data_IF_053034146482
#
_entry.id   IF_053034146482
#
_cell.length_a   1.000
_cell.length_b   1.000
_cell.length_c   1.000
_cell.angle_alpha   90.00
_cell.angle_beta   90.00
_cell.angle_gamma   90.00
#
_symmetry.space_group_name_H-M   'P 1'
#
loop_
_entity.id
_entity.type
_entity.pdbx_description
1 polymer ?
#
# COMPACT_ATOMS: atom_id res chain seq x y z
N UNK A 1 -2.89 0.75 -3.06
CA UNK A 1 -1.60 0.10 -2.83
C UNK A 1 -1.08 1.12 -2.07
N UNK A 2 0.09 0.35 -0.83
CA UNK A 2 0.69 1.58 -0.06
C UNK A 2 1.16 2.46 -0.86
N UNK A 3 1.01 3.80 -0.92
CA UNK A 3 2.17 4.70 -1.23
C UNK A 3 3.56 4.70 -1.00
N UNK A 4 4.45 4.46 -1.70
CA UNK A 4 5.54 3.66 -1.68
C UNK A 4 6.44 4.88 -1.55
N UNK A 5 6.46 5.90 -0.29
CA UNK A 5 7.40 7.16 -0.44
C UNK A 5 8.92 6.38 0.06
N UNK A 6 8.85 4.95 -0.06
CA UNK A 6 10.45 4.22 -0.25
C UNK A 6 10.74 4.42 -1.61
N UNK A 7 10.55 4.75 -2.88
CA UNK A 7 11.21 4.55 -3.89
C UNK A 7 12.16 6.04 -3.66
N UNK A 8 11.87 6.87 -3.06
CA UNK A 8 12.63 7.83 -2.85
C UNK A 8 14.06 7.55 -2.57
N UNK A 9 14.63 6.59 -2.17
CA UNK A 9 15.72 6.35 -1.61
C UNK A 9 16.84 6.19 -2.77
N UNK A 10 16.57 5.18 -3.87
CA UNK A 10 17.30 4.93 -4.83
C UNK A 10 17.70 6.52 -5.52
N UNK A 11 16.58 6.98 -5.73
CA UNK A 11 16.53 8.11 -6.72
C UNK A 11 17.90 9.14 -5.91
N UNK A 12 17.50 9.38 -4.74
CA UNK A 12 18.18 10.35 -3.67
C UNK A 12 19.45 10.14 -3.85
N UNK A 13 19.68 8.72 -3.73
CA UNK A 13 21.26 8.40 -3.75
C UNK A 13 22.09 8.27 -4.84
N UNK A 14 21.32 8.31 -6.09
CA UNK A 14 21.87 8.54 -7.57
C UNK A 14 22.16 9.90 -7.96
N UNK A 15 21.12 10.83 -7.24
CA UNK A 15 21.36 12.26 -7.65
C UNK A 15 21.95 13.18 -6.43
N UNK A 16 22.50 12.21 -5.49
CA UNK A 16 23.75 12.76 -4.88
C UNK A 16 24.88 12.07 -5.64
N UNK A 17 25.08 11.20 -6.20
CA UNK A 17 26.45 10.94 -6.75
C UNK A 17 26.68 11.86 -8.10
N UNK A 18 25.82 11.78 -8.96
CA UNK A 18 25.39 12.59 -9.71
C UNK A 18 25.72 14.10 -10.27
N UNK A 19 25.36 14.58 -8.57
CA UNK A 19 25.01 16.12 -8.42
C UNK A 19 23.87 16.70 -8.96
N UNK A 20 23.14 16.29 -9.29
CA UNK A 20 21.23 16.61 -9.35
C UNK A 20 21.24 17.11 -8.86
N UNK A 21 19.69 18.12 -8.87
CA UNK A 21 18.95 19.06 -8.15
C UNK A 21 18.11 17.83 -7.22
N UNK A 22 18.23 17.74 -6.02
CA UNK A 22 17.24 16.83 -5.25
C UNK A 22 16.08 17.10 -5.12
N UNK A 23 15.97 18.43 -4.86
CA UNK A 23 14.46 18.76 -4.61
C UNK A 23 13.22 18.11 -6.15
N UNK A 24 13.87 18.43 -7.11
CA UNK A 24 13.72 18.33 -8.67
C UNK A 24 13.49 16.65 -8.48
N UNK A 25 14.64 15.75 -8.12
CA UNK A 25 14.10 14.23 -8.33
C UNK A 25 13.38 13.99 -7.03
N UNK A 26 13.12 14.77 -6.01
CA UNK A 26 11.97 13.97 -5.23
C UNK A 26 10.77 14.21 -5.59
N UNK A 27 10.70 15.66 -5.83
CA UNK A 27 9.22 15.65 -6.56
C UNK A 27 8.81 15.20 -7.94
N UNK A 28 9.96 14.91 -8.62
CA UNK A 28 9.36 13.73 -9.37
C UNK A 28 9.55 12.26 -9.51
N UNK A 29 9.60 11.84 -8.52
CA UNK A 29 9.79 10.53 -7.71
C UNK A 29 8.17 10.68 -7.27
N UNK A 30 7.94 11.28 -6.68
CA UNK A 30 6.25 11.39 -5.72
C UNK A 30 5.14 11.72 -6.80
N UNK A 31 5.51 12.20 -7.37
CA UNK A 31 4.37 12.46 -8.88
C UNK A 31 3.67 11.08 -9.43
N UNK A 32 4.58 10.08 -9.77
CA UNK A 32 3.70 8.75 -10.10
C UNK A 32 2.63 7.95 -9.11
N UNK A 33 2.98 8.57 -7.76
CA UNK A 33 1.87 8.04 -6.82
C UNK A 33 0.80 8.71 -7.10
N UNK A 34 0.70 9.81 -7.46
CA UNK A 34 -0.86 10.90 -7.47
C UNK A 34 -1.60 9.73 -8.06
N UNK A 35 -1.78 8.97 -9.41
CA UNK A 35 -2.43 8.12 -10.01
C UNK A 35 -3.02 6.98 -8.84
N UNK A 36 -2.17 6.35 -8.56
CA UNK A 36 -2.75 5.35 -7.86
C UNK A 36 -3.31 5.68 -6.49
N UNK A 37 -2.94 6.96 -5.90
CA UNK A 37 -3.43 7.38 -4.49
C UNK A 37 -4.96 7.71 -4.66
N UNK A 38 -5.30 8.93 -5.52
CA UNK A 38 -6.51 9.12 -6.11
C UNK A 38 -7.27 7.92 -6.17
N UNK A 39 -7.35 6.77 -7.29
CA UNK A 39 -8.31 5.47 -7.44
C UNK A 39 -8.50 4.99 -5.71
N UNK A 40 -7.23 4.90 -5.29
CA UNK A 40 -7.41 4.32 -3.64
C UNK A 40 -8.68 5.14 -3.10
N UNK A 41 -8.03 6.51 -3.14
CA UNK A 41 -9.00 7.19 -2.25
C UNK A 41 -10.51 7.38 -2.55
N UNK A 42 -10.79 7.46 -4.17
CA UNK A 42 -11.98 7.10 -4.64
C UNK A 42 -12.55 5.62 -4.48
N UNK A 43 -12.14 4.84 -4.36
CA UNK A 43 -12.45 3.51 -3.85
C UNK A 43 -12.83 3.58 -2.48
N UNK A 44 -12.51 4.39 -1.53
CA UNK A 44 -12.34 4.48 0.21
C UNK A 44 -13.67 5.45 -0.01
N UNK A 45 -14.16 6.34 -0.66
CA UNK A 45 -15.17 6.81 -0.54
C UNK A 45 -16.61 6.73 -1.63
N UNK A 46 -16.51 5.17 -1.67
CA UNK A 46 -17.31 4.43 -1.94
C UNK A 46 -17.91 4.45 -3.92
N UNK A 47 -17.41 5.45 -4.49
CA UNK A 47 -17.48 5.33 -5.90
C UNK A 47 -17.31 3.87 -6.24
N UNK A 48 -18.07 3.15 -6.79
CA UNK A 48 -18.35 1.87 -7.61
C UNK A 48 -18.13 2.36 -9.33
N UNK A 49 -18.48 3.55 -9.69
CA UNK A 49 -18.65 3.62 -10.84
C UNK A 49 -17.44 3.93 -11.45
N UNK A 50 -16.29 4.23 -11.79
CA UNK A 50 -14.94 4.30 -12.54
C UNK A 50 -15.17 3.32 -13.39
N UNK A 51 -14.48 3.82 -14.88
CA UNK A 51 -14.69 2.67 -15.90
C UNK A 51 -13.77 1.27 -15.59
N UNK A 52 -14.04 0.32 -15.97
CA UNK A 52 -13.17 -0.72 -15.41
C UNK A 52 -12.32 -0.82 -15.83
N UNK A 53 -11.31 -0.58 -16.91
CA UNK A 53 -10.46 0.01 -17.34
C UNK A 53 -8.95 0.82 -16.56
N UNK A 54 -9.74 1.33 -15.72
CA UNK A 54 -9.07 2.34 -14.41
C UNK A 54 -8.74 1.61 -12.88
N UNK A 55 -10.29 0.51 -12.74
CA UNK A 55 -10.14 -0.07 -11.82
C UNK A 55 -9.46 -1.79 -12.03
N UNK A 56 -9.54 -1.82 -13.01
CA UNK A 56 -8.87 -3.19 -13.19
C UNK A 56 -7.06 -3.20 -12.90
N UNK A 57 -6.46 -2.21 -13.30
CA UNK A 57 -5.48 -1.63 -13.29
C UNK A 57 -4.61 -1.15 -11.94
N UNK A 58 -6.20 -0.77 -10.79
CA UNK A 58 -5.49 0.35 -9.74
C UNK A 58 -4.86 1.11 -9.66
N UNK A 59 -5.03 2.26 -11.14
CA UNK A 59 -4.12 3.20 -11.21
C UNK A 59 -2.54 3.38 -11.88
N UNK A 60 -2.51 2.37 -12.56
CA UNK A 60 -0.82 1.99 -12.72
C UNK A 60 -0.65 2.18 -14.96
N UNK A 61 -1.73 2.87 -14.97
CA UNK A 61 -2.14 2.56 -16.66
C UNK A 61 -1.28 3.61 -17.77
N UNK A 62 -1.58 4.97 -17.12
CA UNK A 62 -0.80 5.84 -17.84
C UNK A 62 0.60 6.84 -17.53
N UNK A 63 0.55 7.47 -16.18
CA UNK A 63 1.51 7.55 -15.60
C UNK A 63 2.96 6.83 -15.49
N UNK A 64 2.45 5.48 -15.88
CA UNK A 64 3.56 4.63 -15.23
C UNK A 64 4.48 4.24 -16.57
N UNK A 65 4.17 4.48 -17.82
CA UNK A 65 4.94 3.97 -19.11
C UNK A 65 6.46 5.45 -19.45
N UNK A 66 7.42 4.93 -19.72
CA UNK A 66 8.61 5.14 -19.91
C UNK A 66 8.67 6.87 -20.91
N UNK A 67 7.46 6.36 -22.07
CA UNK A 67 7.37 7.58 -22.72
C UNK A 67 6.21 8.78 -21.87
N UNK A 68 5.35 8.33 -21.13
CA UNK A 68 4.98 9.05 -20.31
C UNK A 68 5.82 10.06 -19.04
N UNK A 69 6.82 9.58 -18.62
CA UNK A 69 7.79 9.90 -18.17
C UNK A 69 8.54 10.86 -18.53
N UNK A 70 8.80 10.83 -20.07
CA UNK A 70 9.75 11.43 -20.26
C UNK A 70 8.99 13.02 -20.60
N UNK A 71 7.62 12.98 -20.93
CA UNK A 71 7.01 14.05 -21.32
C UNK A 71 6.54 14.81 -19.84
N UNK A 72 6.64 14.22 -18.91
CA UNK A 72 6.36 14.78 -17.43
C UNK A 72 7.88 15.26 -16.72
N UNK A 73 8.66 14.44 -17.28
CA UNK A 73 10.13 15.01 -16.89
C UNK A 73 10.12 16.30 -17.41
N UNK A 74 10.14 16.62 -18.84
CA UNK A 74 9.99 17.72 -20.00
C UNK A 74 9.46 18.57 -19.37
N UNK A 75 8.19 18.47 -19.16
CA UNK A 75 6.81 19.63 -18.19
C UNK A 75 7.38 20.10 -16.79
N UNK A 76 7.87 19.04 -16.13
CA UNK A 76 8.75 19.50 -14.72
C UNK A 76 9.98 20.22 -15.13
N UNK A 77 10.55 19.99 -15.79
CA UNK A 77 12.09 20.64 -15.84
C UNK A 77 11.83 22.09 -16.47
N UNK A 78 10.94 22.62 -17.61
CA UNK A 78 10.06 23.50 -18.46
C UNK A 78 9.67 24.40 -16.65
N UNK A 79 8.91 24.04 -15.62
CA UNK A 79 8.49 24.97 -14.65
C UNK A 79 9.27 24.52 -13.63
N UNK A 80 10.28 23.98 -13.71
CA UNK A 80 11.39 23.99 -12.89
C UNK A 80 12.46 25.36 -13.21
N UNK A 81 12.78 25.30 -14.17
CA UNK A 81 13.52 26.80 -15.27
C UNK A 81 12.93 28.14 -14.45
N UNK A 82 11.89 28.44 -14.35
CA UNK A 82 11.39 29.70 -13.92
C UNK A 82 11.75 29.46 -12.27
N UNK A 83 12.02 28.63 -11.34
CA UNK A 83 12.50 29.08 -10.15
C UNK A 83 14.09 28.57 -9.71
N UNK A 84 14.66 27.82 -10.76
CA UNK A 84 15.84 27.25 -10.36
C UNK A 84 16.80 27.71 -11.42
N UNK A 85 18.42 28.21 -10.64
CA UNK A 85 19.19 28.58 -11.92
C UNK A 85 19.68 27.71 -12.59
N UNK A 86 20.04 26.74 -12.46
CA UNK A 86 20.28 25.92 -12.97
C UNK A 86 19.77 24.99 -14.56
N UNK A 87 20.68 24.91 -15.11
CA UNK A 87 20.71 24.64 -16.56
C UNK A 87 19.37 23.40 -16.92
N UNK A 88 18.73 23.82 -18.15
CA UNK A 88 17.63 23.11 -18.27
C UNK A 88 18.15 21.75 -18.19
N UNK A 89 19.50 21.34 -18.62
CA UNK A 89 19.67 19.78 -18.49
C UNK A 89 19.50 18.75 -17.29
N UNK A 90 19.67 19.73 -16.39
CA UNK A 90 20.27 19.58 -15.10
C UNK A 90 19.27 19.00 -14.38
N UNK A 91 17.79 20.08 -14.78
CA UNK A 91 16.73 20.01 -14.33
C UNK A 91 16.20 18.46 -14.84
N UNK A 92 16.14 18.44 -16.13
CA UNK A 92 15.66 17.69 -16.91
C UNK A 92 16.65 16.19 -16.79
N UNK A 93 17.57 16.10 -15.97
CA UNK A 93 18.34 14.88 -15.75
C UNK A 93 17.87 15.03 -14.52
N UNK A 94 17.51 15.43 -13.56
CA UNK A 94 16.99 15.61 -12.04
C UNK A 94 15.52 14.45 -12.06
N UNK A 95 14.28 15.70 -13.36
CA UNK A 95 13.45 15.08 -13.13
C UNK A 95 13.04 13.30 -14.04
N UNK A 96 14.01 13.38 -14.43
CA UNK A 96 14.25 11.79 -15.41
C UNK A 96 14.22 10.69 -14.08
N UNK A 97 15.58 11.35 -13.70
CA UNK A 97 15.97 10.17 -12.53
C UNK A 97 15.01 9.73 -11.94
N UNK A 98 14.05 10.94 -11.29
CA UNK A 98 13.29 10.61 -10.28
C UNK A 98 11.72 9.82 -10.88
N UNK A 99 11.49 9.97 -11.93
CA UNK A 99 10.16 9.59 -12.51
C UNK A 99 10.55 7.91 -13.09
N UNK A 100 12.16 8.01 -13.54
CA UNK A 100 12.53 6.51 -14.22
C UNK A 100 13.04 5.65 -12.98
N UNK A 101 13.35 5.96 -11.50
CA UNK A 101 13.57 5.35 -10.91
C UNK A 101 12.25 4.77 -9.99
N UNK A 102 11.16 5.85 -9.94
CA UNK A 102 10.00 5.54 -9.11
C UNK A 102 9.41 4.12 -9.88
N UNK A 103 9.34 4.25 -11.14
CA UNK A 103 8.56 3.51 -12.72
C UNK A 103 9.33 2.15 -12.61
N UNK A 104 10.53 2.65 -12.71
CA UNK A 104 11.60 0.72 -12.93
C UNK A 104 11.18 -0.06 -11.52
N UNK A 105 11.32 0.73 -10.56
CA UNK A 105 10.75 -0.12 -9.04
C UNK A 105 9.58 -0.56 -8.83
N UNK A 106 8.99 -0.16 -9.34
CA UNK A 106 7.62 -0.12 -9.00
C UNK A 106 7.00 -1.56 -10.44
N UNK A 107 7.78 -1.15 -11.49
CA UNK A 107 8.01 -2.77 -11.93
C UNK A 107 8.41 -3.80 -11.97
N UNK A 108 8.95 -3.77 -10.93
CA UNK A 108 9.78 -4.83 -9.76
C UNK A 108 8.37 -5.40 -9.53
N UNK A 109 7.50 -5.01 -8.83
CA UNK A 109 6.56 -4.95 -7.39
C UNK A 109 5.20 -5.22 -8.11
N UNK A 110 4.81 -4.67 -9.47
CA UNK A 110 3.29 -4.50 -9.70
C UNK A 110 3.16 -4.76 -11.25
N UNK A 111 2.58 -6.31 -11.24
CA UNK A 111 1.81 -7.25 -12.76
C UNK A 111 1.87 -6.01 -13.60
N UNK A 112 0.79 -5.61 -13.86
CA UNK A 112 -0.50 -4.01 -13.63
C UNK A 112 0.28 -3.39 -14.05
N UNK A 113 1.47 -2.89 -13.90
CA UNK A 113 1.80 -1.66 -14.59
C UNK A 113 2.54 -2.01 -16.04
N UNK A 114 2.88 -0.97 -17.03
CA UNK A 114 2.90 -1.20 -18.46
C UNK A 114 4.23 -0.06 -18.77
N UNK A 115 5.38 -0.51 -18.11
CA UNK A 115 6.59 0.32 -18.20
C UNK A 115 7.14 0.69 -19.91
N UNK A 116 6.78 -0.44 -20.86
CA UNK A 116 6.73 -0.39 -21.93
C UNK A 116 5.69 -0.08 -22.97
N UNK A 117 4.39 0.52 -22.47
CA UNK A 117 3.29 0.89 -23.42
C UNK A 117 3.77 1.37 -24.42
N UNK A 118 3.49 1.11 -25.82
CA UNK A 118 2.28 0.15 -25.89
C UNK A 118 2.36 -0.96 -25.65
N UNK A 119 3.86 -1.24 -25.62
CA UNK A 119 3.75 -2.88 -25.67
C UNK A 119 2.86 -3.36 -24.07
N UNK A 120 2.22 -5.06 -24.49
CA UNK A 120 1.31 -5.37 -23.12
C UNK A 120 2.07 -5.86 -22.25
N UNK A 121 1.73 -5.69 -20.99
CA UNK A 121 2.18 -6.56 -19.70
C UNK A 121 3.77 -5.68 -19.46
N UNK A 122 4.16 -6.59 -18.30
CA UNK A 122 5.10 -5.83 -16.99
C UNK A 122 6.19 -7.05 -17.68
N UNK A 123 7.21 -7.06 -18.60
CA UNK A 123 8.31 -7.91 -18.60
C UNK A 123 9.45 -7.79 -17.22
N UNK A 124 9.29 -7.07 -16.42
CA UNK A 124 10.07 -6.68 -15.26
C UNK A 124 9.44 -7.44 -14.17
N UNK A 125 7.99 -7.89 -13.95
CA UNK A 125 7.83 -8.27 -12.74
C UNK A 125 8.31 -9.27 -12.40
N UNK A 126 8.76 -9.10 -10.95
CA UNK A 126 9.10 -10.61 -10.19
C UNK A 126 8.05 -10.44 -8.80
N UNK A 127 7.50 -11.77 -8.83
CA UNK A 127 6.41 -12.32 -7.87
C UNK A 127 7.55 -12.22 -6.82
N UNK A 128 6.82 -12.23 -5.38
CA UNK A 128 7.41 -11.59 -3.73
C UNK A 128 8.68 -10.70 -3.87
N UNK A 129 8.62 -9.95 -4.73
CA UNK A 129 10.05 -8.62 -4.47
C UNK A 129 9.78 -7.70 -3.68
N UNK A 130 8.82 -7.51 -3.26
CA UNK A 130 8.17 -6.60 -2.38
C UNK A 130 9.16 -6.05 -1.13
N UNK A 131 9.60 -7.32 -0.12
CA UNK A 131 10.14 -7.42 0.64
C UNK A 131 11.41 -6.77 0.58
N UNK A 132 12.17 -7.21 -0.58
CA UNK A 132 13.33 -7.22 -1.11
C UNK A 132 13.34 -5.45 -1.25
N UNK A 133 12.85 -5.27 -1.83
CA UNK A 133 12.80 -4.20 -2.89
C UNK A 133 12.66 -2.39 -1.84
N UNK A 134 11.78 -3.02 -1.10
CA UNK A 134 11.49 -2.55 0.45
C UNK A 134 12.63 -2.39 0.94
N UNK A 135 13.44 -3.36 1.35
CA UNK A 135 14.57 -3.14 1.77
C UNK A 135 15.87 -2.34 1.54
N UNK A 136 16.06 -2.63 0.23
CA UNK A 136 17.00 -1.92 -0.87
C UNK A 136 16.12 -0.49 -0.73
N UNK A 137 14.81 0.03 -1.12
CA UNK A 137 14.97 1.53 -0.77
C UNK A 137 14.64 2.05 0.36
N UNK A 138 14.88 1.43 1.61
CA UNK A 138 15.12 2.21 2.89
C UNK A 138 16.67 1.51 3.38
N UNK A 139 17.54 1.04 2.57
CA UNK A 139 18.91 1.22 3.13
C UNK A 139 19.67 2.05 1.56
N UNK A 140 19.01 2.40 0.69
CA UNK A 140 19.60 3.74 -0.35
C UNK A 140 19.32 5.00 0.41
N UNK A 141 18.00 4.95 0.92
CA UNK A 141 17.70 6.28 1.72
C UNK A 141 18.20 6.61 2.94
N UNK A 142 18.85 5.68 3.77
CA UNK A 142 19.46 6.03 4.76
C UNK A 142 20.88 6.14 4.54
N UNK A 143 21.48 5.41 3.28
CA UNK A 143 23.10 5.76 2.89
C UNK A 143 22.85 7.21 2.31
N UNK A 144 21.75 7.38 1.46
CA UNK A 144 21.46 9.22 0.83
C UNK A 144 22.00 10.20 1.97
N UNK A 145 21.28 10.02 3.31
CA UNK A 145 21.17 10.63 4.29
C UNK A 145 22.61 10.73 4.63
N UNK A 146 23.30 9.75 5.25
CA UNK A 146 24.39 9.76 5.57
C UNK A 146 25.33 10.50 4.57
N UNK A 147 25.06 10.98 3.68
CA UNK A 147 25.78 11.38 2.25
C UNK A 147 25.84 13.12 2.78
N UNK A 148 23.95 13.12 2.71
CA UNK A 148 23.78 14.70 2.88
C UNK A 148 24.00 15.31 3.71
N UNK A 149 23.51 14.74 5.10
CA UNK A 149 23.56 15.32 6.41
C UNK A 149 24.57 16.25 6.88
N UNK A 150 25.95 15.88 6.57
CA UNK A 150 27.35 15.92 6.96
C UNK A 150 27.15 17.52 6.19
N UNK A 151 26.33 17.64 4.46
CA UNK A 151 26.42 18.81 3.88
C UNK A 151 25.92 20.01 4.09
N UNK A 152 24.85 19.55 4.84
CA UNK A 152 23.69 20.49 5.07
C UNK A 152 24.19 22.19 5.68
N UNK A 153 24.07 23.20 5.60
CA UNK A 153 24.60 24.09 6.27
C UNK A 153 24.03 24.36 7.97
N UNK A 154 24.93 25.11 8.67
CA UNK A 154 24.41 25.35 9.99
C UNK A 154 23.09 26.38 9.97
N UNK A 155 23.17 26.99 9.05
CA UNK A 155 21.76 28.24 9.01
C UNK A 155 20.52 27.64 8.42
N UNK A 156 20.51 26.28 7.88
CA UNK A 156 19.84 25.61 7.24
C UNK A 156 19.10 24.57 8.71
N UNK A 157 19.78 24.36 9.65
CA UNK A 157 19.51 23.10 10.60
C UNK A 157 17.88 22.75 10.88
N UNK A 158 17.55 23.76 10.37
CA UNK A 158 15.33 23.28 9.97
C UNK A 158 15.47 21.99 9.36
N UNK A 159 16.02 21.97 8.01
CA UNK A 159 16.32 20.75 7.00
C UNK A 159 16.87 19.21 7.51
N UNK A 160 17.87 19.47 8.32
CA UNK A 160 18.26 18.68 9.34
C UNK A 160 17.10 17.97 9.79
N UNK A 161 16.72 18.82 10.55
CA UNK A 161 15.64 18.40 11.65
C UNK A 161 14.60 17.52 10.69
N UNK A 162 13.99 17.84 9.71
CA UNK A 162 13.06 17.47 8.91
C UNK A 162 13.05 16.15 8.29
N UNK A 163 14.61 16.14 7.97
CA UNK A 163 15.04 14.94 7.68
C UNK A 163 14.81 14.08 8.34
N UNK A 164 15.18 13.90 9.81
CA UNK A 164 15.38 13.03 11.09
C UNK A 164 13.53 12.87 11.49
N UNK A 165 13.36 13.77 11.39
CA UNK A 165 11.52 13.06 11.41
C UNK A 165 10.97 12.30 10.37
N UNK A 166 11.53 12.61 9.20
CA UNK A 166 11.14 11.81 8.03
C UNK A 166 11.80 10.15 8.23
N UNK A 167 12.90 10.43 8.83
CA UNK A 167 13.50 8.53 8.83
C UNK A 167 12.56 8.15 9.63
N UNK A 168 12.01 8.92 10.98
CA UNK A 168 11.61 8.29 11.96
C UNK A 168 9.62 8.11 11.69
N UNK A 169 9.18 8.68 10.59
CA UNK A 169 8.04 8.03 10.01
C UNK A 169 8.43 7.21 8.81
N UNK A 170 9.39 7.40 8.35
CA UNK A 170 9.75 5.82 7.27
C UNK A 170 10.17 4.16 7.84
N UNK A 171 10.60 4.81 9.47
CA UNK A 171 10.99 3.46 10.13
C UNK A 171 9.54 2.84 10.71
N UNK A 172 8.74 4.15 11.48
CA UNK A 172 7.41 3.46 11.38
C UNK A 172 6.69 3.05 10.73
N UNK A 173 6.90 3.89 9.61
CA UNK A 173 5.91 2.92 8.32
C UNK A 173 6.16 1.29 8.12
N UNK A 174 7.95 1.60 8.06
CA UNK A 174 8.45 0.17 7.66
C UNK A 174 7.84 -0.98 8.87
N UNK A 175 7.85 -0.31 10.36
CA UNK A 175 7.24 -1.67 11.23
C UNK A 175 5.73 -1.70 11.44
N UNK A 176 4.80 -0.61 10.66
CA UNK A 176 3.70 -0.65 10.40
C UNK A 176 3.41 -2.14 9.73
N UNK A 177 4.27 -1.65 8.26
CA UNK A 177 3.70 -3.24 7.10
C UNK A 177 4.55 -4.31 7.83
N UNK A 178 5.42 -4.38 8.79
CA UNK A 178 6.00 -6.24 9.30
C UNK A 178 4.97 -6.35 10.04
N UNK A 179 4.14 -5.58 11.27
CA UNK A 179 3.65 -5.87 11.66
C UNK A 179 1.63 -5.86 11.52
N UNK A 180 1.51 -5.69 10.22
CA UNK A 180 0.47 -5.53 9.61
C UNK A 180 0.28 -6.00 7.90
N UNK A 181 0.76 -7.46 7.64
CA UNK A 181 1.07 -7.66 6.11
C UNK A 181 -0.41 -8.01 5.77
N UNK A 182 -0.03 -7.76 4.12
CA UNK A 182 -1.24 -7.93 3.35
C UNK A 182 -2.10 -9.33 3.11
N UNK A 183 -3.14 -9.29 3.14
CA UNK A 183 -3.75 -10.77 3.12
C UNK A 183 -4.59 -11.20 4.59
N UNK A 184 -3.68 -10.36 5.53
CA UNK A 184 -3.70 -11.24 7.07
C UNK A 184 -4.38 -9.85 7.55
N UNK A 185 -4.74 -10.51 9.18
CA UNK A 185 -4.85 -9.78 10.12
C UNK A 185 -3.52 -9.01 10.70
N UNK A 186 -3.44 -7.84 10.76
CA UNK A 186 -2.19 -7.37 11.82
C UNK A 186 -2.48 -7.11 13.42
N UNK A 187 -1.75 -5.88 13.62
CA UNK A 187 -2.47 -5.33 14.90
C UNK A 187 -3.87 -5.38 15.27
N UNK A 188 -4.53 -6.10 16.35
CA UNK A 188 -5.55 -6.06 16.69
C UNK A 188 -5.90 -6.36 17.89
N UNK A 189 -7.11 -4.63 18.49
CA UNK A 189 -7.15 -5.10 20.02
C UNK A 189 -9.25 -4.61 19.82
N UNK A 190 -9.20 -4.47 21.36
CA UNK A 190 -11.37 -3.95 21.43
C UNK A 190 -11.21 -2.49 20.81
N UNK A 191 -12.11 -2.59 20.38
CA UNK A 191 -12.30 -1.26 19.39
C UNK A 191 -11.17 -0.74 17.93
N UNK A 192 -10.39 -1.98 17.67
CA UNK A 192 -9.55 -1.78 16.72
C UNK A 192 -9.15 -2.77 15.97
N UNK A 193 -9.30 -3.04 14.49
CA UNK A 193 -8.85 -4.08 13.46
C UNK A 193 -8.65 -3.91 12.96
N UNK A 194 -6.99 -4.77 12.75
CA UNK A 194 -6.33 -4.43 11.17
C UNK A 194 -6.29 -5.53 10.04
N UNK A 195 -6.28 -4.92 9.31
CA UNK A 195 -6.64 -6.18 7.83
C UNK A 195 -5.77 -5.75 6.51
N UNK A 196 -4.80 -6.21 6.13
CA UNK A 196 -4.22 -5.99 5.09
C UNK A 196 -3.09 -4.77 5.07
N UNK A 197 -2.98 -3.92 6.25
CA UNK A 197 -2.00 -3.23 6.80
C UNK A 197 -3.63 -1.85 6.98
N UNK A 198 -4.39 -2.04 6.73
CA UNK A 198 -5.78 -0.89 6.98
C UNK A 198 -6.20 -1.18 8.20
N UNK A 199 -5.82 0.40 9.06
CA UNK A 199 -6.66 -0.23 10.44
C UNK A 199 -8.08 0.40 10.30
N UNK A 200 -8.82 -0.55 11.35
CA UNK A 200 -10.26 -0.49 11.21
C UNK A 200 -10.73 -0.25 12.64
N UNK A 201 -10.68 1.55 12.87
CA UNK A 201 -11.05 1.68 14.30
C UNK A 201 -12.39 1.69 14.11
N UNK A 202 -12.83 0.47 15.58
CA UNK A 202 -14.87 0.64 15.83
C UNK A 202 -15.82 -0.03 15.14
N UNK A 203 -14.77 -0.13 13.46
CA UNK A 203 -16.52 -1.40 12.44
C UNK A 203 -15.95 -2.57 12.49
N UNK A 204 -17.04 -3.28 12.78
CA UNK A 204 -17.01 -4.95 12.06
C UNK A 204 -16.30 -4.78 10.76
N UNK A 205 -16.11 -5.95 10.19
CA UNK A 205 -15.39 -6.45 9.43
C UNK A 205 -15.85 -7.53 8.59
N UNK A 206 -16.37 -7.73 7.06
CA UNK A 206 -16.02 -9.25 6.23
C UNK A 206 -15.21 -9.06 5.57
N UNK A 207 -14.74 -10.07 5.28
CA UNK A 207 -13.20 -10.36 4.79
C UNK A 207 -14.11 -11.48 4.14
N UNK A 208 -13.86 -11.53 2.66
CA UNK A 208 -14.54 -12.79 1.76
C UNK A 208 -12.89 -13.95 1.09
N UNK A 209 -13.38 -14.90 0.95
CA UNK A 209 -11.93 -15.85 0.60
C UNK A 209 -10.95 -15.39 -0.48
N UNK A 210 -11.50 -14.66 -1.45
CA UNK A 210 -10.57 -13.48 -2.43
C UNK A 210 -9.73 -12.83 -1.66
N UNK A 211 -9.90 -12.87 0.11
CA UNK A 211 -9.17 -11.70 0.56
C UNK A 211 -9.74 -10.09 0.33
N UNK A 212 -10.77 -9.86 -0.05
CA UNK A 212 -11.67 -8.56 -0.08
C UNK A 212 -12.36 -8.28 1.30
N UNK A 213 -11.77 -7.02 2.01
CA UNK A 213 -12.52 -6.28 2.62
C UNK A 213 -13.50 -5.82 2.83
N UNK A 214 -14.63 -5.71 3.62
CA UNK A 214 -15.81 -5.48 3.34
C UNK A 214 -16.17 -4.72 5.34
N UNK A 215 -16.90 -3.36 5.23
CA UNK A 215 -17.31 -2.73 6.01
C UNK A 215 -18.60 -3.50 6.95
N UNK A 216 -18.69 -3.87 8.13
CA UNK A 216 -20.02 -4.22 8.37
C UNK A 216 -20.21 -3.87 9.35
N UNK A 217 -21.86 -2.90 8.93
CA UNK A 217 -22.79 -2.19 10.08
C UNK A 217 -23.26 -3.34 11.62
N UNK A 218 -22.86 -2.74 12.95
CA UNK A 218 -22.43 -3.53 14.15
C UNK A 218 -23.89 -3.99 14.17
N UNK A 219 -23.57 -5.20 14.49
CA UNK A 219 -25.03 -6.25 15.16
C UNK A 219 -24.45 -7.28 16.09
N UNK A 220 -25.33 -7.39 16.99
CA UNK A 220 -25.01 -8.45 17.63
C UNK A 220 -26.14 -10.20 17.17
N UNK A 221 -26.08 -9.58 16.33
CA UNK A 221 -26.88 -10.83 15.50
C UNK A 221 -26.08 -11.06 13.91
N UNK A 222 -25.82 -12.40 13.51
CA UNK A 222 -25.32 -12.91 12.51
C UNK A 222 -26.20 -13.91 11.84
N UNK A 223 -26.52 -13.30 10.94
CA UNK A 223 -27.51 -14.20 10.07
C UNK A 223 -27.30 -14.97 8.98
N UNK A 224 -28.11 -15.79 8.52
CA UNK A 224 -27.34 -17.09 7.74
C UNK A 224 -27.39 -15.93 6.11
N UNK A 225 -28.16 -15.59 5.76
CA UNK A 225 -28.62 -14.37 4.55
C UNK A 225 -26.94 -13.79 4.78
N UNK A 226 -26.75 -13.33 6.00
CA UNK A 226 -25.42 -12.49 5.86
C UNK A 226 -24.49 -13.32 5.44
N UNK A 227 -24.01 -14.09 6.06
CA UNK A 227 -22.83 -14.93 5.70
C UNK A 227 -23.14 -15.83 4.56
N UNK A 228 -24.27 -16.51 3.44
CA UNK A 228 -24.58 -17.04 2.53
C UNK A 228 -23.41 -16.32 1.22
N UNK A 229 -22.80 -15.20 1.03
CA UNK A 229 -21.75 -14.41 0.18
C UNK A 229 -20.78 -14.85 0.70
N UNK A 230 -20.60 -15.28 1.84
CA UNK A 230 -18.90 -15.22 2.19
C UNK A 230 -18.41 -16.84 1.70
N UNK A 231 -19.69 -17.82 2.47
CA UNK A 231 -19.39 -19.23 2.44
C UNK A 231 -19.44 -19.46 0.76
N UNK A 232 -19.52 -18.90 -0.06
CA UNK A 232 -20.12 -19.13 -1.45
C UNK A 232 -18.70 -19.38 -1.87
N UNK A 233 -17.44 -18.64 -1.48
CA UNK A 233 -16.14 -18.00 -2.06
C UNK A 233 -15.37 -18.67 -0.89
N UNK A 234 -15.43 -19.45 -0.10
CA UNK A 234 -14.47 -20.19 1.25
C UNK A 234 -14.38 -21.42 1.13
N UNK A 235 -13.26 -21.98 2.07
CA UNK A 235 -13.68 -23.48 2.33
C UNK A 235 -14.20 -23.87 4.01
N UNK A 236 -13.57 -22.23 4.41
CA UNK A 236 -13.86 -22.15 5.83
C UNK A 236 -14.34 -20.73 6.28
N UNK A 237 -15.65 -20.76 6.94
CA UNK A 237 -15.72 -19.20 7.56
C UNK A 237 -15.51 -19.19 8.95
N UNK A 238 -15.04 -18.15 8.90
CA UNK A 238 -14.91 -18.22 10.62
C UNK A 238 -15.64 -16.87 11.63
N UNK A 239 -15.91 -16.70 12.39
CA UNK A 239 -17.17 -15.94 13.25
C UNK A 239 -16.40 -15.59 14.65
N UNK A 240 -15.70 -14.19 14.53
CA UNK A 240 -15.71 -13.39 15.56
C UNK A 240 -16.63 -12.82 16.27
N UNK A 241 -17.14 -13.48 17.22
CA UNK A 241 -18.02 -12.65 18.07
C UNK A 241 -18.27 -11.64 19.11
N UNK A 242 -17.37 -11.21 18.86
CA UNK A 242 -16.93 -10.04 19.75
C UNK A 242 -15.62 -10.51 20.82
N UNK A 243 -15.18 -9.61 21.92
CA UNK A 243 -14.22 -9.56 23.08
C UNK A 243 -15.30 -10.43 24.39
N UNK A 244 -16.25 -9.69 24.15
CA UNK A 244 -17.45 -10.64 25.18
C UNK A 244 -18.23 -11.27 24.72
N UNK A 245 -18.25 -11.77 23.53
CA UNK A 245 -18.69 -13.06 23.09
C UNK A 245 -20.10 -12.60 23.21
N UNK A 246 -21.01 -11.46 22.77
CA UNK A 246 -21.95 -10.75 23.09
C UNK A 246 -22.93 -11.18 21.91
N UNK A 247 -22.23 -11.64 20.82
CA UNK A 247 -22.71 -11.42 19.45
C UNK A 247 -23.57 -13.32 19.50
N UNK A 248 -24.47 -12.66 19.40
CA UNK A 248 -25.94 -14.45 18.74
C UNK A 248 -25.58 -14.37 17.05
N UNK A 249 -24.86 -16.34 17.01
CA UNK A 249 -25.22 -16.41 15.71
C UNK A 249 -26.42 -17.48 15.07
N UNK A 250 -27.30 -17.95 14.36
CA UNK A 250 -27.93 -18.06 13.33
C UNK A 250 -27.60 -19.53 13.53
N UNK A 251 -28.33 -21.00 14.13
CA UNK A 251 -27.20 -21.61 14.04
C UNK A 251 -27.79 -22.63 13.07
N UNK A 252 -28.32 -22.13 11.80
CA UNK A 252 -28.25 -22.49 10.67
C UNK A 252 -26.95 -22.89 9.92
N UNK A 253 -26.08 -21.83 10.43
CA UNK A 253 -24.73 -21.61 9.52
C UNK A 253 -23.86 -22.87 10.04
N UNK A 254 -24.32 -22.90 11.86
CA UNK A 254 -23.27 -24.32 11.95
C UNK A 254 -24.11 -25.93 11.19
N UNK A 255 -24.70 -25.67 10.40
CA UNK A 255 -25.59 -26.79 9.77
C UNK A 255 -25.00 -26.45 8.00
N UNK A 256 -24.09 -25.50 7.40
CA UNK A 256 -24.29 -24.86 5.89
C UNK A 256 -23.16 -25.64 4.98
N UNK A 257 -22.58 -26.96 5.54
CA UNK A 257 -21.70 -27.66 4.58
C UNK A 257 -20.36 -27.33 4.46
N UNK A 258 -20.62 -26.28 5.05
CA UNK A 258 -18.86 -26.26 5.58
C UNK A 258 -18.50 -25.83 6.23
N UNK A 259 -17.11 -25.84 6.98
CA UNK A 259 -16.68 -25.85 7.98
C UNK A 259 -16.56 -23.94 8.63
N UNK A 260 -16.98 -24.13 9.66
CA UNK A 260 -17.54 -23.01 10.43
C UNK A 260 -16.96 -23.22 11.72
N UNK A 261 -16.20 -22.01 12.06
CA UNK A 261 -15.74 -21.81 13.51
C UNK A 261 -16.16 -20.57 14.24
N UNK A 262 -16.57 -20.41 15.69
CA UNK A 262 -16.99 -19.51 16.04
C UNK A 262 -16.05 -19.33 17.45
N UNK A 263 -15.35 -18.25 17.73
CA UNK A 263 -14.55 -17.48 18.76
C UNK A 263 -14.69 -16.59 19.01
N UNK A 264 -13.95 -16.28 20.35
CA UNK A 264 -13.83 -15.14 20.47
C UNK A 264 -13.08 -14.06 19.76
N UNK A 265 -13.19 -13.04 19.64
CA UNK A 265 -12.30 -12.17 18.09
C UNK A 265 -10.80 -11.94 17.98
N UNK A 266 -10.39 -11.92 19.26
CA UNK A 266 -8.62 -11.85 18.70
C UNK A 266 -8.25 -13.84 18.80
N UNK A 267 -9.35 -14.79 18.53
CA UNK A 267 -9.17 -16.33 18.53
C UNK A 267 -9.28 -16.54 17.57
N UNK A 268 -10.46 -15.58 16.84
CA UNK A 268 -10.92 -15.88 15.32
C UNK A 268 -9.87 -15.22 14.43
N UNK A 269 -8.74 -14.15 14.69
CA UNK A 269 -8.29 -13.69 14.03
C UNK A 269 -7.09 -14.39 14.30
N UNK A 270 -6.22 -15.20 15.25
CA UNK A 270 -5.63 -15.97 15.48
C UNK A 270 -5.69 -17.13 14.06
N UNK A 271 -6.76 -18.07 14.53
CA UNK A 271 -6.98 -18.90 13.45
C UNK A 271 -7.48 -18.36 12.31
N UNK A 272 -7.82 -16.88 11.74
CA UNK A 272 -8.11 -17.10 10.50
C UNK A 272 -6.46 -16.82 9.64
N UNK A 273 -5.64 -16.18 10.43
CA UNK A 273 -3.92 -16.17 10.19
C UNK A 273 -3.64 -17.76 9.51
N UNK A 274 -3.69 -18.32 10.40
CA UNK A 274 -3.12 -19.83 10.79
C UNK A 274 -3.86 -20.58 9.62
N UNK A 275 -5.10 -20.30 9.60
CA UNK A 275 -5.42 -21.28 7.98
C UNK A 275 -5.37 -20.49 6.94
N UNK A 276 -5.23 -19.30 6.70
CA UNK A 276 -4.40 -18.22 5.46
C UNK A 276 -3.23 -18.89 4.93
N UNK A 277 -2.12 -19.31 5.92
CA UNK A 277 -0.91 -19.75 6.23
C UNK A 277 -0.73 -21.45 5.61
N UNK A 278 -1.88 -21.86 6.07
CA UNK A 278 -2.05 -23.32 4.96
C UNK A 278 -3.09 -23.63 3.86
N UNK A 279 -2.80 -22.07 3.05
CA UNK A 279 -3.58 -22.13 1.60
C UNK A 279 -4.83 -22.00 1.81
N UNK A 280 -5.63 -21.97 2.62
CA UNK A 280 -7.18 -22.20 2.49
C UNK A 280 -7.50 -21.05 2.30
N UNK A 281 -8.86 -21.01 1.78
CA UNK A 281 -9.58 -20.01 1.31
C UNK A 281 -10.63 -19.67 2.76
N UNK A 282 -10.30 -18.53 3.28
CA UNK A 282 -10.48 -18.43 4.55
C UNK A 282 -11.76 -17.06 4.40
N UNK A 283 -12.91 -17.08 4.70
CA UNK A 283 -13.97 -15.84 5.19
C UNK A 283 -14.37 -15.77 6.94
N UNK A 284 -14.61 -14.55 6.44
CA UNK A 284 -14.30 -14.38 8.23
C UNK A 284 -15.22 -13.09 8.79
N UNK A 285 -16.04 -12.67 9.56
CA UNK A 285 -16.69 -11.77 10.03
C UNK A 285 -16.22 -11.73 11.27
N UNK A 286 -15.61 -10.13 11.80
CA UNK A 286 -15.10 -10.25 13.05
C UNK A 286 -15.88 -8.88 13.66
N UNK A 287 -16.56 -9.19 14.97
CA UNK A 287 -16.92 -8.04 15.26
C UNK A 287 -16.02 -7.45 16.33
N UNK A 288 -15.71 -6.27 16.25
CA UNK A 288 -14.26 -5.63 17.09
C UNK A 288 -14.51 -5.21 18.49
N UNK A 289 -15.74 -5.00 19.02
CA UNK A 289 -16.23 -5.30 20.31
C UNK A 289 -16.80 -5.93 20.89
N UNK A 290 -17.80 -5.98 21.67
CA UNK A 290 -18.33 -7.16 22.67
C UNK A 290 -19.22 -7.93 21.62
#
# INVERSE_FOLDING_TARGET
MPVTWFHLGPALMLALIFRLNLFIVAISSIISDIEPLSVELLFLFGVKSLPQELYATRGHVYLHSFIIAIIIAAVIAVVAKRFFKEDFRDLLASALLGIFSHVCLDSFSHEMIMPLFPLSGNPFFLANSEPYLTGFCLLSYFLSLKMLLPKIPETEKQISFLLKLFSIFMILSFLWILLNPKGYFGFSTFGLTTYSGVPIPYFDVKIYGNGLLQLREKSHFISLEEVKPLMKDSEVLILGIGYDKAVKVDDRIFKSGIEVISLRSDKAIEKFNELKKKGKKVAAIIHSTC
#
